data_IF_665925650079
#
_entry.id   IF_665925650079
#
_cell.length_a   1.000
_cell.length_b   1.000
_cell.length_c   1.000
_cell.angle_alpha   90.00
_cell.angle_beta   90.00
_cell.angle_gamma   90.00
#
_symmetry.space_group_name_H-M   'P 1'
#
loop_
_entity.id
_entity.type
_entity.pdbx_description
1 polymer ?
#
# COMPACT_ATOMS: atom_id res chain seq x y z
N UNK A 1 73.05 -27.06 -6.47
CA UNK A 1 72.48 -26.17 -5.70
C UNK A 1 71.50 -26.98 -5.04
N UNK A 2 71.01 -27.08 -3.83
CA UNK A 2 69.89 -28.01 -3.16
C UNK A 2 69.86 -26.88 -2.09
N UNK A 3 68.48 -26.25 -2.64
CA UNK A 3 67.95 -25.09 -1.45
C UNK A 3 66.87 -25.70 -0.50
N UNK A 4 67.23 -26.04 0.93
CA UNK A 4 66.26 -27.06 1.72
C UNK A 4 65.28 -25.37 2.08
N UNK A 5 64.04 -25.28 2.01
CA UNK A 5 63.30 -24.66 2.61
C UNK A 5 62.39 -25.10 4.04
N UNK A 6 62.94 -24.48 5.03
CA UNK A 6 63.13 -24.44 6.44
C UNK A 6 61.16 -24.31 6.56
N UNK A 7 60.06 -25.39 6.85
CA UNK A 7 58.23 -24.66 6.95
C UNK A 7 58.84 -24.30 8.44
N UNK A 8 58.61 -23.63 8.82
CA UNK A 8 58.14 -22.76 10.07
C UNK A 8 56.74 -23.05 10.64
N UNK A 9 56.42 -24.08 11.21
CA UNK A 9 55.03 -24.42 11.94
C UNK A 9 54.55 -23.62 13.13
N UNK A 10 54.21 -22.66 13.33
CA UNK A 10 53.03 -21.70 13.74
C UNK A 10 52.13 -22.52 14.46
N UNK A 11 51.96 -22.54 16.07
CA UNK A 11 50.93 -23.50 16.44
C UNK A 11 50.01 -22.03 16.50
N UNK A 12 48.63 -22.06 16.18
CA UNK A 12 47.40 -21.31 16.34
C UNK A 12 47.33 -21.80 17.52
N UNK A 13 47.43 -21.24 19.13
CA UNK A 13 46.66 -21.14 19.71
C UNK A 13 45.31 -20.92 19.81
N UNK A 14 44.15 -22.09 19.91
CA UNK A 14 42.49 -21.41 19.87
C UNK A 14 42.69 -20.86 21.54
N UNK A 15 42.66 -19.65 21.37
CA UNK A 15 42.07 -18.99 22.78
C UNK A 15 40.45 -19.75 22.94
N UNK A 16 40.28 -20.73 23.52
CA UNK A 16 38.72 -20.60 24.20
C UNK A 16 38.09 -19.47 24.64
N UNK A 17 37.34 -18.91 24.22
CA UNK A 17 36.48 -17.56 24.73
C UNK A 17 35.67 -18.54 25.93
N UNK A 18 35.74 -18.09 27.20
CA UNK A 18 35.34 -18.48 28.43
C UNK A 18 33.94 -17.98 27.73
N UNK A 19 33.25 -18.86 28.32
CA UNK A 19 31.54 -18.43 27.70
C UNK A 19 31.07 -17.65 28.74
N UNK A 20 31.89 -18.25 30.33
CA UNK A 20 31.50 -17.50 31.24
C UNK A 20 31.47 -15.62 31.74
N UNK A 21 32.48 -15.24 30.63
CA UNK A 21 32.75 -14.20 30.51
C UNK A 21 31.66 -12.95 30.28
N UNK A 22 31.02 -13.63 29.19
CA UNK A 22 29.98 -12.89 28.19
C UNK A 22 28.68 -12.73 29.53
N UNK A 23 28.30 -13.47 30.33
CA UNK A 23 27.45 -13.70 31.51
C UNK A 23 27.46 -13.49 32.64
N UNK A 24 28.70 -12.23 32.56
CA UNK A 24 28.83 -11.30 33.48
C UNK A 24 28.73 -9.57 33.14
N UNK A 25 28.51 -9.29 31.83
CA UNK A 25 28.53 -8.13 31.07
C UNK A 25 27.36 -7.89 30.89
N UNK A 26 26.66 -6.69 32.29
CA UNK A 26 25.93 -6.24 32.21
C UNK A 26 25.71 -4.84 32.03
N UNK A 27 25.18 -4.65 30.70
CA UNK A 27 25.03 -2.77 30.33
C UNK A 27 24.36 -2.18 31.92
N UNK A 28 25.01 -0.74 31.82
CA UNK A 28 24.14 -0.02 32.86
C UNK A 28 22.27 -0.36 32.85
N UNK A 29 22.05 -0.56 31.36
CA UNK A 29 20.08 -0.55 31.42
C UNK A 29 19.61 -1.51 31.42
N UNK A 30 20.46 -2.83 32.04
CA UNK A 30 19.89 -4.50 32.01
C UNK A 30 19.78 -3.92 33.80
N UNK A 31 18.65 -3.31 34.22
CA UNK A 31 17.85 -3.63 35.68
C UNK A 31 17.44 -4.57 35.31
N UNK A 32 17.78 -5.51 36.34
CA UNK A 32 16.90 -6.91 36.88
C UNK A 32 15.03 -6.77 36.70
N UNK A 33 14.41 -6.97 36.09
CA UNK A 33 12.74 -6.83 36.61
C UNK A 33 12.52 -7.35 37.33
N UNK A 34 12.45 -6.66 38.33
CA UNK A 34 12.09 -7.28 39.81
C UNK A 34 10.79 -8.13 39.50
N UNK A 35 11.04 -9.30 39.10
CA UNK A 35 10.20 -10.42 38.78
C UNK A 35 8.66 -10.26 40.29
N UNK A 36 7.96 -8.93 40.29
CA UNK A 36 7.04 -9.55 41.33
C UNK A 36 5.98 -10.43 40.94
N UNK A 37 6.03 -11.51 42.09
CA UNK A 37 4.79 -12.08 41.73
C UNK A 37 3.72 -12.19 41.50
N UNK A 38 3.52 -12.22 40.18
CA UNK A 38 1.75 -12.02 40.10
C UNK A 38 1.07 -13.09 40.38
N UNK A 39 0.54 -12.84 41.91
CA UNK A 39 -0.69 -13.47 42.18
C UNK A 39 -1.73 -13.71 40.98
N UNK A 40 -2.16 -15.03 40.68
CA UNK A 40 -3.50 -14.82 40.02
C UNK A 40 -4.11 -14.01 40.23
N UNK A 41 -4.52 -12.79 40.28
CA UNK A 41 -5.81 -11.98 40.27
C UNK A 41 -7.00 -12.67 39.33
N UNK A 42 -7.91 -13.28 40.59
CA UNK A 42 -9.61 -13.90 39.42
C UNK A 42 -9.83 -12.54 38.70
N UNK A 43 -9.89 -12.69 37.43
CA UNK A 43 -10.99 -11.83 37.02
C UNK A 43 -12.34 -11.36 37.41
N UNK A 44 -12.98 -12.21 37.86
CA UNK A 44 -13.71 -11.79 38.74
C UNK A 44 -13.83 -11.29 39.98
N UNK A 45 -12.77 -11.17 40.61
CA UNK A 45 -12.76 -9.88 42.37
C UNK A 45 -12.55 -8.72 41.66
N UNK A 46 -11.90 -8.37 40.46
CA UNK A 46 -12.56 -6.88 40.71
C UNK A 46 -13.84 -6.56 40.07
N UNK A 47 -14.56 -5.49 40.97
CA UNK A 47 -15.75 -4.99 40.63
C UNK A 47 -15.89 -4.29 39.38
N UNK A 48 -16.88 -5.00 38.70
CA UNK A 48 -17.19 -3.56 36.93
C UNK A 48 -17.45 -2.41 37.83
N UNK A 49 -16.00 -1.72 37.75
CA UNK A 49 -15.79 -0.25 37.74
C UNK A 49 -16.86 0.23 36.59
N UNK A 50 -18.04 1.00 36.92
CA UNK A 50 -18.97 1.39 35.72
C UNK A 50 -17.82 2.85 35.24
N UNK A 51 -17.88 3.05 34.00
CA UNK A 51 -17.14 4.07 33.93
C UNK A 51 -17.63 5.68 34.49
N UNK A 52 -16.54 5.92 35.04
CA UNK A 52 -17.26 7.03 35.97
C UNK A 52 -17.94 8.27 35.17
N UNK A 53 -17.16 8.24 34.07
CA UNK A 53 -18.17 9.31 33.25
C UNK A 53 -19.67 9.15 32.88
N UNK A 54 -20.55 9.98 32.87
CA UNK A 54 -21.62 9.76 32.66
C UNK A 54 -21.69 10.09 30.91
N UNK A 55 -22.65 9.15 30.29
CA UNK A 55 -22.48 8.88 28.95
C UNK A 55 -22.91 10.70 28.30
N UNK A 56 -23.46 11.57 29.45
CA UNK A 56 -24.01 12.66 29.21
C UNK A 56 -22.85 13.82 29.69
N UNK A 57 -21.82 13.31 29.84
CA UNK A 57 -20.40 14.36 30.20
C UNK A 57 -19.54 13.93 29.00
N UNK A 58 -19.44 12.55 28.49
CA UNK A 58 -18.43 12.52 27.04
C UNK A 58 -18.60 13.48 26.16
N UNK A 59 -17.83 14.81 26.15
CA UNK A 59 -17.92 16.05 25.02
C UNK A 59 -18.23 15.79 23.91
N UNK A 60 -19.26 15.79 23.83
CA UNK A 60 -20.11 15.83 22.24
C UNK A 60 -19.38 16.65 21.42
N UNK A 61 -18.39 16.18 20.56
CA UNK A 61 -17.45 16.90 19.75
C UNK A 61 -18.36 18.09 18.94
N UNK A 62 -18.50 19.33 19.80
CA UNK A 62 -19.36 20.26 19.04
C UNK A 62 -18.79 20.62 17.42
N UNK A 63 -19.57 19.97 16.64
CA UNK A 63 -18.93 20.54 15.16
C UNK A 63 -17.36 20.79 15.03
N UNK A 64 -16.21 21.07 15.27
CA UNK A 64 -15.33 21.20 14.58
C UNK A 64 -15.61 21.24 13.41
N UNK A 65 -15.48 22.20 12.74
CA UNK A 65 -15.30 22.40 11.06
C UNK A 65 -14.91 20.94 10.23
N UNK A 66 -15.52 19.99 10.46
CA UNK A 66 -14.97 18.39 9.59
C UNK A 66 -14.23 18.96 8.44
N UNK A 67 -13.09 19.34 7.80
CA UNK A 67 -12.41 19.34 6.90
C UNK A 67 -12.45 18.28 6.11
N UNK A 68 -13.55 18.41 5.45
CA UNK A 68 -13.93 17.22 4.72
C UNK A 68 -13.17 16.64 3.79
N UNK A 69 -12.38 15.50 4.17
CA UNK A 69 -11.11 15.02 3.60
C UNK A 69 -11.99 14.66 2.25
N UNK A 70 -11.69 14.61 1.33
CA UNK A 70 -12.04 14.50 0.20
C UNK A 70 -12.39 12.68 -0.09
N UNK A 71 -13.50 12.21 0.31
CA UNK A 71 -13.95 10.73 -0.04
C UNK A 71 -14.42 10.84 -1.70
N UNK A 72 -13.64 9.57 -1.87
CA UNK A 72 -14.25 9.10 -3.38
C UNK A 72 -15.98 10.00 -3.25
N UNK A 73 -16.10 10.53 -4.90
CA UNK A 73 -17.78 10.64 -4.45
C UNK A 73 -18.04 9.69 -5.10
N UNK A 74 -19.53 9.10 -4.23
CA UNK A 74 -20.26 8.06 -4.15
C UNK A 74 -20.57 7.45 -6.50
N UNK A 75 -20.01 8.15 -6.87
CA UNK A 75 -20.07 8.38 -8.15
C UNK A 75 -18.74 7.29 -8.77
N UNK A 76 -17.73 7.64 -7.83
CA UNK A 76 -16.55 6.96 -8.22
C UNK A 76 -16.69 5.80 -7.31
N UNK A 77 -17.11 5.46 -6.68
CA UNK A 77 -17.32 3.92 -5.77
C UNK A 77 -18.44 3.65 -6.59
N UNK A 78 -18.99 4.31 -7.36
CA UNK A 78 -20.31 2.93 -8.11
C UNK A 78 -19.92 2.87 -9.65
N UNK A 79 -18.94 3.47 -10.17
CA UNK A 79 -18.36 3.69 -11.33
C UNK A 79 -17.75 2.10 -11.53
N UNK A 80 -17.94 1.47 -12.66
CA UNK A 80 -17.36 0.02 -12.93
C UNK A 80 -16.31 0.02 -14.25
N UNK A 81 -16.64 0.87 -14.90
CA UNK A 81 -15.55 1.33 -15.98
C UNK A 81 -14.71 2.35 -15.63
N UNK A 82 -13.47 2.38 -16.38
CA UNK A 82 -12.47 2.88 -16.15
C UNK A 82 -11.57 3.60 -17.15
N UNK A 83 -11.25 4.58 -17.77
CA UNK A 83 -9.71 4.90 -18.96
C UNK A 83 -9.05 5.53 -17.99
N UNK A 84 -7.48 4.76 -17.99
CA UNK A 84 -6.64 5.07 -17.42
C UNK A 84 -5.24 5.54 -17.84
N UNK A 85 -4.62 6.51 -17.97
CA UNK A 85 -3.60 7.03 -19.20
C UNK A 85 -2.33 7.55 -18.11
N UNK A 86 -0.89 6.86 -19.04
CA UNK A 86 0.13 7.80 -18.76
C UNK A 86 1.28 7.71 -20.22
N UNK A 87 1.91 8.74 -19.78
CA UNK A 87 2.86 9.30 -20.76
C UNK A 87 4.32 8.55 -20.75
N UNK A 88 4.80 8.38 -19.40
CA UNK A 88 6.37 8.18 -19.19
C UNK A 88 6.19 6.82 -18.32
N UNK A 89 6.30 5.68 -19.19
CA UNK A 89 6.40 5.11 -20.11
C UNK A 89 4.65 5.48 -20.53
N UNK A 90 4.40 5.70 -21.94
CA UNK A 90 3.48 5.51 -22.45
C UNK A 90 2.21 4.23 -21.72
N UNK A 91 1.54 4.54 -21.70
CA UNK A 91 0.39 3.21 -21.18
C UNK A 91 -1.25 3.74 -20.90
N UNK A 92 -1.84 2.50 -21.76
CA UNK A 92 -3.39 2.50 -21.28
C UNK A 92 -4.14 1.66 -20.64
N UNK A 93 -4.87 1.47 -20.00
CA UNK A 93 -5.83 0.46 -19.24
C UNK A 93 -7.10 1.32 -19.61
N UNK A 94 -8.25 0.34 -20.03
CA UNK A 94 -9.33 0.40 -20.38
C UNK A 94 -10.20 -0.78 -19.27
N UNK A 95 -11.10 -0.45 -18.24
CA UNK A 95 -10.97 -0.95 -16.99
C UNK A 95 -12.99 -1.21 -17.38
N UNK A 96 -13.33 -2.64 -17.71
CA UNK A 96 -14.67 -2.93 -17.42
C UNK A 96 -15.40 -4.09 -16.73
N UNK A 97 -15.46 -3.82 -15.30
CA UNK A 97 -16.21 -4.91 -14.60
C UNK A 97 -14.81 -5.30 -13.99
N UNK A 98 -14.62 -7.01 -13.80
CA UNK A 98 -13.33 -8.18 -13.70
C UNK A 98 -12.39 -7.85 -14.94
N UNK A 99 -12.90 -7.01 -16.25
CA UNK A 99 -11.69 -7.23 -17.39
C UNK A 99 -10.99 -5.83 -17.43
N UNK A 100 -9.39 -5.87 -17.03
CA UNK A 100 -8.58 -4.63 -17.33
C UNK A 100 -7.78 -4.80 -18.88
N UNK A 101 -8.11 -4.11 -20.03
CA UNK A 101 -7.61 -3.84 -21.13
C UNK A 101 -6.48 -2.87 -21.10
N UNK A 102 -5.40 -3.91 -20.95
CA UNK A 102 -4.18 -3.50 -20.62
C UNK A 102 -3.16 -3.05 -22.06
N UNK A 103 -2.60 -1.78 -22.50
CA UNK A 103 -2.37 -1.28 -23.94
C UNK A 103 -0.81 -0.49 -23.91
N UNK A 104 -0.07 -0.92 -24.06
CA UNK A 104 1.73 -0.29 -24.47
C UNK A 104 1.68 0.31 -25.47
N UNK A 105 2.82 0.82 -26.38
CA UNK A 105 3.36 1.04 -27.78
C UNK A 105 3.78 0.20 -28.25
N UNK A 106 4.12 -1.08 -27.71
CA UNK A 106 4.54 -2.12 -28.36
C UNK A 106 3.27 -3.38 -28.90
N UNK A 107 2.12 -2.88 -27.92
CA UNK A 107 1.11 -3.55 -28.41
C UNK A 107 -0.56 -2.91 -28.06
N UNK A 108 -0.75 -2.25 -29.14
CA UNK A 108 -1.84 -1.08 -29.53
C UNK A 108 -3.15 -2.05 -29.35
N UNK A 109 -3.19 -3.06 -29.61
CA UNK A 109 -4.65 -3.80 -29.80
C UNK A 109 -4.61 -4.34 -28.08
N UNK A 110 -3.85 -4.43 -27.03
CA UNK A 110 -4.10 -4.30 -25.67
C UNK A 110 -4.02 -5.94 -25.46
N UNK A 111 -3.86 -6.24 -23.97
CA UNK A 111 -4.05 -7.62 -23.80
C UNK A 111 -5.12 -7.28 -22.24
N UNK A 112 -5.94 -8.51 -22.58
CA UNK A 112 -6.92 -8.82 -21.36
C UNK A 112 -6.20 -9.28 -20.25
N UNK A 113 -6.76 -8.38 -19.03
CA UNK A 113 -6.46 -8.81 -17.63
C UNK A 113 -7.34 -9.37 -16.74
N UNK A 114 -7.29 -10.09 -16.46
CA UNK A 114 -8.40 -11.00 -15.25
C UNK A 114 -8.34 -9.87 -14.07
N UNK A 115 -9.27 -9.18 -13.36
CA UNK A 115 -8.81 -8.20 -12.16
C UNK A 115 -9.90 -8.44 -11.20
N UNK A 116 -9.81 -8.12 -10.31
CA UNK A 116 -10.86 -8.07 -9.04
C UNK A 116 -10.57 -6.82 -8.13
N UNK A 117 -11.76 -6.53 -8.29
CA UNK A 117 -12.03 -4.42 -7.37
C UNK A 117 -11.93 -4.84 -6.07
N UNK A 118 -11.11 -3.83 -5.74
CA UNK A 118 -11.26 -3.19 -4.21
C UNK A 118 -11.62 -1.63 -4.04
N UNK A 119 -12.39 -1.51 -3.42
CA UNK A 119 -13.09 -0.48 -3.32
C UNK A 119 -12.63 0.33 -1.91
N UNK A 120 -11.74 1.42 -1.70
CA UNK A 120 -11.55 2.13 -0.34
C UNK A 120 -12.04 3.49 -0.34
N UNK A 121 -11.89 4.15 0.36
CA UNK A 121 -12.23 5.26 1.47
C UNK A 121 -11.87 7.15 0.14
N UNK A 122 -10.91 6.60 -0.79
CA UNK A 122 -10.34 7.55 -1.81
C UNK A 122 -10.38 7.10 -2.87
N UNK A 123 -10.86 5.71 -3.45
CA UNK A 123 -11.02 5.05 -4.81
C UNK A 123 -11.05 3.72 -5.20
N UNK A 124 -10.54 3.51 -5.85
CA UNK A 124 -10.81 2.07 -6.61
C UNK A 124 -9.48 1.14 -7.16
N UNK A 125 -9.29 0.09 -6.36
CA UNK A 125 -8.05 -0.62 -6.80
C UNK A 125 -8.67 -2.17 -7.65
N UNK A 126 -8.06 -2.04 -9.31
CA UNK A 126 -7.98 -3.56 -9.72
C UNK A 126 -6.76 -4.30 -9.47
N UNK A 127 -6.95 -5.69 -9.16
CA UNK A 127 -5.73 -6.39 -8.88
C UNK A 127 -6.13 -7.62 -9.89
N UNK A 128 -4.51 -8.06 -10.72
CA UNK A 128 -4.65 -9.16 -11.14
C UNK A 128 -3.39 -9.81 -11.34
N UNK A 129 -3.25 -10.46 -12.34
CA UNK A 129 -1.57 -10.95 -12.70
C UNK A 129 -1.58 -10.86 -14.37
N UNK A 130 -0.66 -10.47 -15.19
CA UNK A 130 -0.45 -9.89 -16.20
C UNK A 130 1.03 -10.60 -16.78
N UNK A 131 1.29 -11.81 -17.17
CA UNK A 131 2.21 -12.32 -17.98
C UNK A 131 3.33 -13.11 -16.85
N UNK A 132 2.43 -13.45 -15.73
CA UNK A 132 3.14 -14.18 -14.51
C UNK A 132 3.72 -12.79 -13.59
N UNK A 133 3.63 -11.56 -13.81
CA UNK A 133 3.66 -10.97 -12.88
C UNK A 133 2.59 -10.04 -12.56
N UNK A 134 2.89 -9.51 -11.27
CA UNK A 134 1.79 -8.77 -10.76
C UNK A 134 0.99 -7.55 -11.15
N UNK A 135 -0.20 -7.48 -11.49
CA UNK A 135 -0.68 -6.43 -12.19
C UNK A 135 -1.67 -5.43 -11.32
N UNK A 136 -1.56 -4.27 -10.76
CA UNK A 136 -2.51 -3.25 -9.95
C UNK A 136 -2.70 -2.13 -10.86
N UNK A 137 -3.99 -1.24 -10.46
CA UNK A 137 -4.17 -0.20 -11.28
C UNK A 137 -4.67 0.34 -9.93
N UNK A 138 -4.69 1.61 -9.42
CA UNK A 138 -5.23 2.13 -8.32
C UNK A 138 -5.42 3.61 -9.01
N UNK A 139 -6.83 3.96 -8.75
CA UNK A 139 -7.58 5.23 -9.34
C UNK A 139 -7.93 6.12 -7.83
N UNK A 140 -7.05 7.50 -7.82
CA UNK A 140 -8.38 7.74 -6.75
C UNK A 140 -9.08 9.21 -7.09
N UNK A 141 -9.88 9.62 -6.55
CA UNK A 141 -10.30 11.04 -6.77
C UNK A 141 -9.90 12.06 -6.66
N UNK A 142 -8.79 12.16 -7.08
CA UNK A 142 -8.04 13.39 -6.99
C UNK A 142 -7.74 14.11 -8.55
N UNK A 143 -8.13 15.44 -8.86
CA UNK A 143 -7.61 15.82 -9.95
C UNK A 143 -6.11 15.45 -10.64
N UNK A 144 -5.97 15.93 -11.72
CA UNK A 144 -5.06 15.36 -12.39
C UNK A 144 -4.62 15.87 -13.67
N UNK A 145 -3.66 16.30 -13.62
CA UNK A 145 -3.57 17.32 -15.27
C UNK A 145 -2.07 16.31 -15.82
N UNK A 146 -2.50 15.84 -17.33
CA UNK A 146 -1.78 14.99 -18.08
C UNK A 146 -0.43 16.08 -18.25
N UNK A 147 0.95 15.35 -18.37
CA UNK A 147 2.15 16.49 -18.48
C UNK A 147 2.33 16.48 -19.69
N UNK A 148 1.71 16.14 -20.52
CA UNK A 148 1.96 15.84 -22.20
C UNK A 148 1.02 17.09 -22.87
N UNK A 149 -0.03 16.28 -22.46
CA UNK A 149 -1.68 17.61 -23.29
C UNK A 149 -1.83 18.57 -22.33
N UNK A 150 -1.40 18.74 -20.79
CA UNK A 150 -2.32 19.39 -20.40
C UNK A 150 -3.60 18.80 -19.91
N UNK A 151 -4.21 18.35 -20.00
CA UNK A 151 -5.85 17.96 -20.27
C UNK A 151 -5.78 17.89 -18.47
N UNK A 152 -7.24 18.08 -18.38
CA UNK A 152 -7.55 18.02 -16.86
C UNK A 152 -8.08 16.59 -16.75
N UNK A 153 -8.26 15.90 -16.22
CA UNK A 153 -8.95 14.46 -15.83
C UNK A 153 -9.80 14.78 -14.32
N UNK A 154 -10.52 14.07 -13.97
CA UNK A 154 -11.03 14.56 -12.30
C UNK A 154 -10.55 13.04 -11.55
N UNK A 155 -9.33 12.45 -12.10
CA UNK A 155 -8.95 11.37 -11.22
C UNK A 155 -7.56 11.27 -10.81
N UNK A 156 -7.01 10.49 -10.42
CA UNK A 156 -5.12 10.14 -10.51
C UNK A 156 -5.22 8.43 -10.75
N UNK A 157 -4.15 8.51 -11.35
CA UNK A 157 -4.10 6.74 -11.71
C UNK A 157 -2.68 6.08 -11.60
N UNK A 158 -2.40 5.69 -11.05
CA UNK A 158 -0.98 4.62 -10.58
C UNK A 158 -1.20 3.02 -11.12
N UNK A 159 -0.31 2.57 -12.49
CA UNK A 159 -0.29 1.50 -12.59
C UNK A 159 1.18 0.74 -12.21
N UNK A 160 0.98 -0.33 -12.02
CA UNK A 160 1.98 -1.39 -11.43
C UNK A 160 2.35 -2.67 -11.83
N UNK A 161 3.07 -3.19 -12.86
CA UNK A 161 2.82 -4.38 -13.95
C UNK A 161 4.65 -4.92 -13.40
N UNK A 162 4.47 -5.54 -12.08
CA UNK A 162 5.42 -6.35 -11.45
C UNK A 162 6.00 -5.18 -10.76
N UNK A 163 7.87 -5.21 -11.24
CA UNK A 163 8.75 -4.04 -10.18
C UNK A 163 8.15 -2.26 -10.77
N UNK A 164 7.86 -2.53 -11.89
CA UNK A 164 7.53 -1.15 -12.73
C UNK A 164 6.08 -0.54 -12.38
N UNK A 165 6.56 0.97 -11.85
CA UNK A 165 5.64 1.91 -11.67
C UNK A 165 5.57 2.81 -12.48
N UNK A 166 4.25 3.17 -12.73
CA UNK A 166 3.73 4.36 -13.80
C UNK A 166 2.56 5.27 -13.24
N UNK A 167 2.99 6.34 -13.26
CA UNK A 167 2.02 7.17 -13.15
C UNK A 167 0.71 7.73 -14.32
N UNK A 168 -0.38 8.89 -14.09
CA UNK A 168 -1.13 8.97 -14.97
C UNK A 168 -2.14 9.14 -14.65
N UNK A 169 -3.33 9.70 -15.43
CA UNK A 169 -4.50 10.34 -15.28
C UNK A 169 -5.61 9.31 -14.75
N UNK A 170 -6.76 9.39 -15.02
CA UNK A 170 -8.07 8.47 -15.32
C UNK A 170 -9.33 9.34 -15.47
N UNK A 171 -10.57 8.75 -15.91
CA UNK A 171 -11.53 8.95 -16.17
C UNK A 171 -12.56 8.01 -16.02
N UNK A 172 -14.02 8.59 -15.21
CA UNK A 172 -14.89 6.89 -15.38
C UNK A 172 -15.39 6.87 -17.36
N UNK A 173 -14.94 5.32 -17.24
CA UNK A 173 -15.30 5.44 -18.85
C UNK A 173 -16.64 5.95 -19.35
N UNK A 174 -16.87 6.63 -20.76
CA UNK A 174 -18.35 7.03 -20.89
C UNK A 174 -18.94 5.89 -21.31
N UNK A 175 -20.30 5.42 -20.67
CA UNK A 175 -20.97 4.42 -20.91
C UNK A 175 -21.67 5.29 -22.31
N UNK A 176 -21.21 4.70 -23.19
CA UNK A 176 -21.83 5.05 -24.47
C UNK A 176 -23.47 5.44 -24.68
N UNK A 177 -24.46 5.85 -23.31
CA UNK A 177 -25.85 6.37 -23.27
C UNK A 177 -25.32 8.04 -23.36
N UNK A 178 -24.25 8.46 -23.05
CA UNK A 178 -24.04 9.65 -22.53
C UNK A 178 -23.89 10.68 -23.63
N UNK A 179 -22.76 9.98 -24.18
CA UNK A 179 -21.91 10.57 -25.66
C UNK A 179 -23.05 11.09 -26.67
N UNK A 180 -24.82 10.17 -26.85
CA UNK A 180 -25.60 10.69 -27.62
C UNK A 180 -26.60 12.35 -27.14
N UNK A 181 -25.97 11.99 -26.03
CA UNK A 181 -27.14 13.57 -25.09
C UNK A 181 -26.23 14.70 -24.93
N UNK A 182 -25.17 14.80 -25.69
CA UNK A 182 -23.92 15.85 -25.92
C UNK A 182 -23.91 16.11 -27.22
N UNK A 183 -24.39 15.75 -28.25
CA UNK A 183 -24.69 15.45 -29.44
C UNK A 183 -25.61 16.09 -30.07
N UNK A 184 -26.85 16.16 -29.20
CA UNK A 184 -28.19 16.98 -29.29
C UNK A 184 -28.57 17.80 -29.01
N UNK A 185 -27.41 19.08 -28.61
CA UNK A 185 -28.06 20.37 -27.75
C UNK A 185 -27.41 21.49 -29.03
#
# INVERSE_FOLDING_TARGET
MKLRYAMALLPLGLAACDDQAMQDFRMPWDQPEEVVPETPVDPMSKPLVAPQVSPNQVPVEVEGERTLVATAEARTLNTTAFVAQGNEPFWRVEVSGNTAKYQTPQNQSGSNVSVSRIVYRQGVEYIGEWGGAAFSLNIRSAECTDSMSGEKFPMTAALRVGSRRSQGCAAPAETGAEADQAAAG
#
